data_IF_523664311445
#
_entry.id   IF_523664311445
#
_cell.length_a   1.000
_cell.length_b   1.000
_cell.length_c   1.000
_cell.angle_alpha   90.00
_cell.angle_beta   90.00
_cell.angle_gamma   90.00
#
_symmetry.space_group_name_H-M   'P 1'
#
loop_
_entity.id
_entity.type
_entity.pdbx_description
1 polymer ?
#
# COMPACT_ATOMS: atom_id res chain seq x y z
N UNK A 1 27.68 -4.49 -9.86
CA UNK A 1 26.66 -4.31 -8.66
C UNK A 1 27.42 -3.68 -7.70
N UNK A 2 27.50 -3.00 -6.78
CA UNK A 2 28.62 -2.06 -5.38
C UNK A 2 27.55 -2.98 -4.16
N UNK A 3 27.77 -3.97 -3.69
CA UNK A 3 26.74 -4.89 -2.75
C UNK A 3 27.76 -4.91 -1.93
N UNK A 4 27.40 -5.46 -0.67
CA UNK A 4 28.26 -6.21 -0.12
C UNK A 4 29.55 -5.62 0.76
N UNK A 5 28.98 -4.34 0.77
CA UNK A 5 29.98 -3.36 1.44
C UNK A 5 29.12 -2.30 2.79
N UNK A 6 29.48 -3.08 4.18
CA UNK A 6 28.60 -2.64 5.06
C UNK A 6 28.97 -0.50 5.34
N UNK A 7 30.52 -0.60 4.64
CA UNK A 7 30.93 0.67 5.02
C UNK A 7 30.50 1.57 4.28
N UNK A 8 29.89 0.85 3.03
CA UNK A 8 29.41 2.19 2.06
C UNK A 8 27.88 3.10 2.92
N UNK A 9 28.04 3.85 3.68
CA UNK A 9 26.98 4.70 4.45
C UNK A 9 26.22 5.88 3.42
N UNK A 10 27.51 6.63 2.66
CA UNK A 10 26.83 7.80 1.68
C UNK A 10 27.40 7.78 0.23
N UNK A 11 26.46 7.90 -0.67
CA UNK A 11 26.34 7.87 -2.11
C UNK A 11 26.12 9.40 -2.45
N UNK A 12 27.24 9.73 -3.14
CA UNK A 12 27.05 11.36 -3.54
C UNK A 12 25.77 11.33 -4.85
N UNK A 13 25.44 12.31 -4.72
CA UNK A 13 23.71 12.86 -5.41
C UNK A 13 24.04 12.83 -6.57
N UNK A 14 24.94 12.81 -7.17
CA UNK A 14 25.17 12.33 -8.75
C UNK A 14 26.03 11.27 -8.94
N UNK A 15 25.93 10.18 -8.10
CA UNK A 15 27.01 9.19 -8.39
C UNK A 15 26.79 8.32 -9.48
N UNK A 16 26.01 8.35 -10.06
CA UNK A 16 25.22 7.79 -11.45
C UNK A 16 24.57 8.81 -12.23
N UNK A 17 24.96 10.50 -12.35
CA UNK A 17 24.95 11.11 -13.39
C UNK A 17 25.85 10.55 -14.88
N UNK A 18 24.97 10.61 -15.70
CA UNK A 18 25.74 10.55 -17.29
C UNK A 18 25.96 8.89 -17.70
N UNK A 19 25.59 7.80 -16.82
CA UNK A 19 25.43 6.54 -17.02
C UNK A 19 23.99 6.34 -17.48
N UNK A 20 24.33 6.03 -18.69
CA UNK A 20 22.99 5.49 -20.09
C UNK A 20 22.70 4.56 -19.86
N UNK A 21 23.74 3.11 -19.90
CA UNK A 21 23.47 1.89 -19.54
C UNK A 21 23.18 1.26 -18.22
N UNK A 22 23.06 1.97 -17.51
CA UNK A 22 22.34 1.40 -16.22
C UNK A 22 21.34 0.75 -15.97
N UNK A 23 21.36 -0.77 -16.24
CA UNK A 23 19.82 -1.39 -16.23
C UNK A 23 19.75 -2.20 -14.86
N UNK A 24 21.05 -2.32 -14.28
CA UNK A 24 20.98 -3.26 -13.03
C UNK A 24 21.86 -2.72 -11.93
N UNK A 25 20.72 -2.95 -10.85
CA UNK A 25 21.71 -1.45 -9.79
C UNK A 25 21.28 -2.37 -8.58
N UNK A 26 22.65 -3.12 -7.95
CA UNK A 26 22.30 -3.77 -6.63
C UNK A 26 22.87 -3.38 -5.54
N UNK A 27 22.65 -2.61 -4.31
CA UNK A 27 22.98 -2.37 -3.51
C UNK A 27 22.57 -2.80 -2.13
N UNK A 28 22.45 -4.30 -2.25
CA UNK A 28 21.89 -4.88 -1.48
C UNK A 28 23.16 -5.48 -0.23
N UNK A 29 23.12 -5.78 0.93
CA UNK A 29 24.02 -5.79 2.10
C UNK A 29 24.70 -4.31 2.29
N UNK A 30 24.75 -3.18 1.95
CA UNK A 30 25.20 -2.16 2.54
C UNK A 30 24.39 -1.11 3.68
N UNK A 31 25.35 -0.33 4.45
CA UNK A 31 24.49 0.88 5.05
C UNK A 31 24.07 2.10 4.89
N UNK A 32 23.48 2.00 3.02
CA UNK A 32 22.90 3.30 2.52
C UNK A 32 21.74 3.98 3.47
N UNK A 33 22.17 5.11 3.63
CA UNK A 33 20.69 6.15 4.44
C UNK A 33 20.06 6.86 3.57
N UNK A 34 20.54 7.20 1.86
CA UNK A 34 19.74 7.75 0.77
C UNK A 34 20.11 7.21 -0.57
N UNK A 35 19.35 7.11 -1.34
CA UNK A 35 19.34 6.46 -2.54
C UNK A 35 19.40 7.78 -3.17
N UNK A 36 20.67 7.64 -4.21
CA UNK A 36 20.80 8.92 -5.36
C UNK A 36 19.76 8.53 -6.38
N UNK A 37 19.14 9.53 -6.68
CA UNK A 37 18.00 9.35 -7.94
C UNK A 37 18.23 9.87 -9.47
N UNK A 38 19.32 10.43 -9.69
CA UNK A 38 19.65 11.01 -10.59
C UNK A 38 21.08 10.35 -11.45
N UNK A 39 20.64 9.86 -12.65
CA UNK A 39 20.97 9.03 -13.50
C UNK A 39 20.14 7.18 -13.28
N UNK A 40 19.22 7.23 -12.46
CA UNK A 40 18.25 6.17 -12.47
C UNK A 40 17.17 5.88 -12.96
N UNK A 41 17.17 6.72 -14.51
CA UNK A 41 15.67 6.63 -15.40
C UNK A 41 15.55 5.51 -16.07
N UNK A 42 16.60 4.80 -16.49
CA UNK A 42 16.77 3.71 -17.63
C UNK A 42 17.05 2.51 -16.69
N UNK A 43 16.85 2.27 -15.41
CA UNK A 43 17.07 1.54 -14.10
C UNK A 43 16.13 0.25 -14.86
N UNK A 44 16.26 -0.92 -14.81
CA UNK A 44 15.04 -1.86 -15.18
C UNK A 44 14.89 -2.84 -13.91
N UNK A 45 16.15 -3.34 -13.53
CA UNK A 45 16.33 -3.95 -11.83
C UNK A 45 16.75 -3.25 -10.52
N UNK A 46 16.14 -2.92 -9.46
CA UNK A 46 16.59 -2.36 -8.35
C UNK A 46 17.18 -3.25 -7.22
N UNK A 47 17.86 -3.67 -6.30
CA UNK A 47 18.14 -4.39 -5.21
C UNK A 47 18.80 -3.81 -4.18
N UNK A 48 17.92 -3.91 -3.01
CA UNK A 48 18.23 -3.19 -1.61
C UNK A 48 17.84 -3.64 -0.59
N UNK A 49 18.35 -5.39 -0.44
CA UNK A 49 17.86 -6.35 0.30
C UNK A 49 19.25 -5.75 1.15
N UNK A 50 18.69 -6.39 2.90
CA UNK A 50 19.41 -5.78 4.21
C UNK A 50 19.90 -4.79 4.05
N UNK A 51 19.01 -3.83 3.91
CA UNK A 51 19.76 -2.49 3.97
C UNK A 51 18.48 -1.94 5.06
N UNK A 52 19.24 -1.64 6.18
CA UNK A 52 18.11 -1.44 8.12
C UNK A 52 18.26 0.44 7.62
N UNK A 53 19.54 0.71 7.24
CA UNK A 53 19.55 2.32 7.32
C UNK A 53 18.86 3.41 6.23
N UNK A 54 18.32 2.50 5.46
CA UNK A 54 17.60 3.00 4.02
C UNK A 54 15.78 3.02 4.16
N UNK A 55 15.57 3.78 5.31
CA UNK A 55 14.07 4.04 5.94
C UNK A 55 12.88 4.78 4.82
N UNK A 56 13.66 5.44 3.56
CA UNK A 56 12.84 6.50 3.20
C UNK A 56 12.86 6.59 1.81
N UNK A 57 12.21 5.65 0.48
CA UNK A 57 12.63 6.10 -0.76
C UNK A 57 12.50 7.52 -0.90
N UNK A 58 12.98 7.75 -2.15
CA UNK A 58 12.50 8.79 -3.17
C UNK A 58 11.49 8.52 -3.83
N UNK A 59 10.99 9.66 -4.39
CA UNK A 59 9.80 9.42 -5.58
C UNK A 59 9.60 8.48 -6.57
N UNK A 60 9.18 7.59 -6.43
CA UNK A 60 9.08 6.24 -7.57
C UNK A 60 9.10 6.88 -8.84
N UNK A 61 8.17 8.08 -9.48
CA UNK A 61 8.57 8.96 -10.13
C UNK A 61 9.90 9.12 -11.22
N UNK A 62 10.86 8.84 -10.46
CA UNK A 62 11.84 8.75 -10.84
C UNK A 62 12.78 7.62 -11.69
N UNK A 63 11.80 6.54 -11.73
CA UNK A 63 12.23 5.76 -12.50
C UNK A 63 11.14 4.99 -13.23
N UNK A 64 11.29 4.92 -14.65
CA UNK A 64 10.79 5.17 -15.73
C UNK A 64 10.47 4.03 -16.44
N UNK A 65 11.76 2.86 -16.08
CA UNK A 65 11.57 2.04 -17.05
C UNK A 65 12.04 0.81 -15.79
N UNK A 66 11.67 0.91 -14.38
CA UNK A 66 11.69 -0.73 -13.67
C UNK A 66 10.54 -1.27 -13.63
N UNK A 67 11.01 -2.67 -13.98
CA UNK A 67 10.57 -4.02 -13.81
C UNK A 67 10.75 -4.95 -12.27
N UNK A 68 11.72 -4.71 -12.05
CA UNK A 68 11.89 -5.55 -10.87
C UNK A 68 12.66 -4.98 -10.00
N UNK A 69 11.77 -5.03 -8.59
CA UNK A 69 12.24 -3.82 -7.37
C UNK A 69 12.55 -5.14 -5.71
N UNK A 70 13.79 -4.84 -5.79
CA UNK A 70 13.55 -5.85 -4.11
C UNK A 70 14.33 -5.04 -2.73
N UNK A 71 13.51 -4.78 -2.03
CA UNK A 71 13.48 -4.27 -0.91
C UNK A 71 14.08 -4.84 0.24
N UNK A 72 14.14 -4.22 1.63
CA UNK A 72 14.63 -4.58 2.55
C UNK A 72 13.00 -4.83 3.59
N UNK A 73 11.74 -3.95 3.10
CA UNK A 73 10.90 -3.35 3.91
C UNK A 73 9.43 -3.30 2.56
N UNK A 74 8.88 -4.08 3.46
CA UNK A 74 7.49 -4.44 2.29
C UNK A 74 6.64 -2.84 2.10
N UNK A 75 6.79 -2.37 2.93
CA UNK A 75 6.00 -0.72 3.14
C UNK A 75 6.72 -0.09 2.08
N UNK A 76 7.53 -0.40 0.99
CA UNK A 76 8.45 0.36 0.01
C UNK A 76 8.00 -0.10 -1.42
N UNK A 77 6.92 -1.21 -1.14
CA UNK A 77 6.43 -1.72 -2.46
C UNK A 77 4.98 -0.69 -2.47
N UNK A 78 5.03 -0.57 -0.88
CA UNK A 78 3.47 0.30 -1.25
C UNK A 78 2.98 1.61 -2.04
N UNK A 79 4.56 2.27 -2.02
CA UNK A 79 4.92 3.56 -3.02
C UNK A 79 4.50 3.32 -4.20
N UNK A 80 4.29 2.33 -5.13
CA UNK A 80 3.99 1.97 -6.33
C UNK A 80 2.58 1.51 -6.61
N UNK A 81 2.41 1.42 -5.35
CA UNK A 81 0.40 1.06 -5.73
C UNK A 81 -0.46 2.56 -5.40
N UNK A 82 0.34 3.45 -4.91
CA UNK A 82 -0.11 4.97 -4.40
C UNK A 82 0.66 5.73 -5.01
N UNK A 83 0.85 5.86 -6.42
CA UNK A 83 1.22 6.99 -7.17
C UNK A 83 0.68 8.55 -7.38
N UNK A 84 -0.82 7.94 -7.56
CA UNK A 84 -1.63 9.04 -7.49
C UNK A 84 -1.28 10.32 -6.12
N UNK A 85 -1.13 9.45 -5.68
CA UNK A 85 -0.52 10.76 -4.44
C UNK A 85 0.32 11.92 -4.49
N UNK A 86 1.66 11.45 -5.12
CA UNK A 86 2.83 11.93 -5.74
C UNK A 86 2.99 12.81 -6.93
N UNK A 87 1.91 12.33 -7.59
CA UNK A 87 1.32 12.88 -8.95
C UNK A 87 0.67 14.40 -8.63
N UNK A 88 -0.08 14.61 -7.79
CA UNK A 88 -1.04 15.61 -7.58
C UNK A 88 -0.61 16.75 -6.30
N UNK A 89 0.58 15.58 -5.87
CA UNK A 89 1.05 16.75 -4.22
C UNK A 89 2.59 16.92 -4.22
N UNK A 90 3.80 17.39 -5.69
CA UNK A 90 4.77 18.09 -6.13
C UNK A 90 4.31 18.69 -6.77
N UNK A 91 5.04 20.12 -6.57
CA UNK A 91 4.58 21.16 -7.66
C UNK A 91 5.12 21.10 -9.39
N UNK A 92 4.70 20.09 -9.94
CA UNK A 92 5.42 19.60 -11.15
C UNK A 92 6.64 18.91 -11.56
N UNK A 93 7.17 19.02 -10.31
CA UNK A 93 8.70 18.18 -10.63
C UNK A 93 9.15 17.19 -11.49
N UNK A 94 7.86 16.27 -11.50
CA UNK A 94 7.76 14.88 -12.01
C UNK A 94 6.86 14.82 -13.28
N UNK A 95 6.04 16.07 -13.22
CA UNK A 95 5.20 15.72 -14.32
C UNK A 95 5.25 15.10 -15.86
N UNK A 96 7.10 15.69 -15.93
CA UNK A 96 7.34 15.31 -17.77
C UNK A 96 7.41 13.64 -17.65
N UNK A 97 7.94 12.68 -16.37
CA UNK A 97 8.20 12.06 -16.11
C UNK A 97 7.26 10.59 -16.36
N UNK A 98 5.92 11.33 -16.04
CA UNK A 98 4.66 10.64 -16.03
C UNK A 98 4.13 10.56 -17.56
N UNK A 99 4.26 12.30 -18.20
CA UNK A 99 3.70 11.98 -19.81
C UNK A 99 4.86 11.13 -20.42
N UNK A 100 6.01 11.04 -20.02
CA UNK A 100 7.11 10.34 -20.63
C UNK A 100 6.33 8.36 -20.92
N UNK A 101 6.15 7.65 -19.79
CA UNK A 101 5.64 7.06 -18.99
C UNK A 101 4.48 6.82 -20.12
N UNK A 102 3.93 7.29 -19.90
CA UNK A 102 2.49 7.89 -21.07
C UNK A 102 2.27 7.35 -22.49
N UNK A 103 3.47 8.44 -22.80
CA UNK A 103 3.61 8.34 -24.02
C UNK A 103 4.03 7.09 -24.49
N UNK A 104 5.06 6.81 -23.70
CA UNK A 104 5.42 5.14 -24.25
C UNK A 104 4.66 4.37 -24.01
N UNK A 105 3.89 4.21 -23.19
CA UNK A 105 2.99 3.12 -23.13
C UNK A 105 2.02 3.20 -24.03
N UNK A 106 1.63 4.72 -24.38
CA UNK A 106 0.48 4.49 -25.59
C UNK A 106 1.03 4.18 -26.68
N UNK A 107 2.34 4.80 -27.05
CA UNK A 107 2.80 4.53 -28.68
C UNK A 107 2.77 2.92 -28.73
N UNK A 108 3.31 1.96 -27.65
CA UNK A 108 2.95 0.52 -27.51
C UNK A 108 2.08 0.09 -28.32
N UNK A 109 0.69 0.71 -27.56
CA UNK A 109 -0.62 0.12 -27.81
C UNK A 109 -1.10 0.27 -29.05
N UNK A 110 -0.67 1.71 -29.53
CA UNK A 110 -0.53 2.02 -30.92
C UNK A 110 -0.58 0.49 -32.13
N UNK A 111 1.22 0.13 -31.85
CA UNK A 111 1.63 -0.56 -32.59
C UNK A 111 1.30 -1.85 -32.36
N UNK A 112 0.74 -2.72 -31.16
CA UNK A 112 0.02 -3.52 -31.04
C UNK A 112 -1.11 -3.71 -31.83
N UNK A 113 -2.15 -2.86 -31.52
CA UNK A 113 -3.01 -2.47 -32.46
C UNK A 113 -2.60 -2.40 -34.06
N UNK A 114 -2.21 -2.14 -34.70
CA UNK A 114 -1.61 -2.07 -35.60
C UNK A 114 -1.29 -3.68 -35.98
N UNK A 115 -0.56 -4.21 -35.19
CA UNK A 115 -0.04 -5.62 -35.48
C UNK A 115 -1.57 -6.70 -35.62
N UNK A 116 -2.06 -6.12 -34.69
CA UNK A 116 -3.69 -6.91 -34.88
C UNK A 116 -3.90 -6.50 -36.04
N UNK A 117 -4.26 -5.51 -36.31
CA UNK A 117 -5.14 -5.34 -37.44
C UNK A 117 -4.49 -6.08 -38.86
N UNK A 118 -3.18 -5.93 -38.82
CA UNK A 118 -2.58 -6.61 -39.97
C UNK A 118 -2.78 -8.54 -39.87
N UNK A 119 -3.24 -8.85 -38.48
CA UNK A 119 -3.31 -10.11 -38.61
C UNK A 119 -4.20 -10.86 -39.01
N UNK A 120 -5.49 -9.82 -39.01
CA UNK A 120 -6.83 -10.60 -39.72
C UNK A 120 -7.41 -10.56 -40.79
N UNK A 121 -7.88 -11.44 -41.79
CA UNK A 121 -8.17 -11.34 -43.07
C UNK A 121 -9.10 -10.61 -42.90
N UNK A 122 -9.42 -9.67 -44.47
CA UNK A 122 -10.37 -8.77 -44.40
C UNK A 122 -11.86 -9.76 -43.77
N UNK A 123 -12.81 -9.10 -42.91
CA UNK A 123 -13.92 -9.77 -42.89
C UNK A 123 -15.20 -9.79 -43.99
N UNK A 124 -15.98 -10.60 -43.74
CA UNK A 124 -16.99 -10.46 -45.26
C UNK A 124 -18.24 -9.41 -44.33
N UNK A 125 -17.71 -8.72 -43.47
CA UNK A 125 -18.39 -7.49 -43.02
C UNK A 125 -17.61 -6.59 -44.36
N UNK A 126 -17.24 -6.67 -44.66
CA UNK A 126 -16.97 -5.38 -46.19
C UNK A 126 -17.66 -5.48 -47.65
N UNK A 127 -18.10 -6.68 -47.67
CA UNK A 127 -19.31 -7.04 -48.34
C UNK A 127 -20.45 -6.48 -48.22
N UNK A 128 -20.77 -6.93 -47.01
CA UNK A 128 -21.68 -6.51 -46.34
C UNK A 128 -22.19 -5.13 -46.84
N UNK A 129 -21.35 -4.13 -46.16
CA UNK A 129 -21.25 -2.78 -45.96
C UNK A 129 -21.37 -2.03 -47.53
N UNK A 130 -21.05 -2.84 -48.48
CA UNK A 130 -20.67 -2.55 -49.78
C UNK A 130 -22.19 -2.70 -50.86
N UNK A 131 -23.12 -3.73 -50.01
CA UNK A 131 -24.37 -4.04 -50.52
C UNK A 131 -25.46 -3.18 -49.97
N UNK A 132 -25.23 -2.94 -48.87
CA UNK A 132 -25.76 -1.92 -48.18
C UNK A 132 -26.17 -0.31 -48.36
N UNK A 133 -24.76 0.04 -48.90
CA UNK A 133 -25.07 1.26 -50.07
C UNK A 133 -25.11 1.26 -51.07
N UNK A 134 -25.37 0.00 -51.66
CA UNK A 134 -25.79 0.37 -53.19
C UNK A 134 -27.53 0.40 -52.67
N UNK A 135 -28.37 -0.66 -51.32
CA UNK A 135 -29.80 -0.44 -51.28
C UNK A 135 -29.84 1.17 -51.02
N UNK A 136 -29.28 1.53 -49.83
CA UNK A 136 -29.42 2.76 -50.06
C UNK A 136 -29.90 4.11 -51.00
N UNK A 137 -28.71 3.55 -51.79
CA UNK A 137 -29.00 4.45 -53.21
C UNK A 137 -29.97 4.11 -53.80
N UNK A 138 -30.63 3.11 -54.04
CA UNK A 138 -31.92 2.91 -54.73
C UNK A 138 -33.17 3.38 -53.88
N UNK A 139 -32.83 3.46 -52.05
CA UNK A 139 -34.61 4.13 -51.44
C UNK A 139 -33.91 5.48 -51.05
N UNK A 140 -34.19 6.30 -51.91
CA UNK A 140 -34.17 7.94 -51.46
C UNK A 140 -34.73 8.79 -52.64
N UNK A 141 -36.07 8.70 -52.54
CA UNK A 141 -37.18 9.76 -52.66
C UNK A 141 -38.00 10.36 -51.68
N UNK A 142 -37.19 11.58 -51.51
CA UNK A 142 -37.61 12.63 -50.48
C UNK A 142 -37.89 12.11 -48.87
N UNK A 143 -36.92 12.98 -48.12
CA UNK A 143 -37.81 13.48 -46.74
C UNK A 143 -36.83 14.12 -46.66
N UNK A 144 -36.46 15.81 -46.37
CA UNK A 144 -35.91 16.62 -45.94
C UNK A 144 -35.68 16.52 -44.29
N UNK A 145 -34.78 16.48 -43.40
CA UNK A 145 -34.66 17.20 -42.28
C UNK A 145 -33.35 17.78 -42.05
N UNK A 146 -33.28 18.74 -41.34
CA UNK A 146 -32.08 19.60 -41.58
C UNK A 146 -31.59 19.00 -39.92
N UNK A 147 -30.38 18.24 -39.81
CA UNK A 147 -30.07 18.33 -38.97
C UNK A 147 -28.52 18.46 -38.82
N UNK A 148 -28.14 20.06 -39.23
CA UNK A 148 -26.39 20.37 -39.33
C UNK A 148 -25.41 19.88 -38.10
N UNK A 149 -24.09 19.16 -38.24
CA UNK A 149 -23.18 18.79 -37.44
C UNK A 149 -23.35 18.06 -36.21
N UNK A 150 -23.67 16.79 -36.57
CA UNK A 150 -22.92 15.75 -36.16
C UNK A 150 -22.09 14.88 -36.67
N UNK A 151 -20.86 14.57 -36.13
CA UNK A 151 -20.10 14.21 -36.81
C UNK A 151 -20.28 12.56 -36.95
N UNK A 152 -20.18 12.25 -38.41
CA UNK A 152 -20.05 10.83 -38.99
C UNK A 152 -19.63 9.48 -38.15
N UNK A 153 -20.99 8.68 -37.40
CA UNK A 153 -20.44 7.82 -36.49
C UNK A 153 -19.43 6.73 -36.76
N UNK A 154 -18.32 6.88 -36.82
CA UNK A 154 -17.26 5.81 -37.22
C UNK A 154 -17.44 4.71 -36.92
N UNK A 155 -18.26 3.38 -36.89
CA UNK A 155 -18.08 1.91 -35.95
C UNK A 155 -16.69 1.66 -35.91
N UNK A 156 -15.61 2.10 -36.28
CA UNK A 156 -14.07 1.74 -36.06
C UNK A 156 -13.52 2.31 -34.34
N UNK A 157 -14.88 3.56 -34.22
CA UNK A 157 -14.40 3.76 -32.73
C UNK A 157 -15.12 3.14 -31.85
N UNK A 158 -16.06 2.51 -32.26
CA UNK A 158 -16.54 1.27 -30.90
C UNK A 158 -15.92 0.11 -30.86
N UNK A 159 -14.60 1.01 -30.00
CA UNK A 159 -13.79 -0.15 -29.43
C UNK A 159 -12.29 0.42 -29.47
N UNK A 160 -11.70 1.63 -30.43
CA UNK A 160 -10.86 1.79 -30.25
C UNK A 160 -10.66 3.22 -29.08
N UNK A 161 -10.73 3.22 -28.27
CA UNK A 161 -9.90 3.49 -26.77
C UNK A 161 -8.45 4.41 -27.16
N UNK A 162 -8.26 5.66 -28.08
CA UNK A 162 -7.51 6.30 -28.34
C UNK A 162 -7.24 7.10 -27.03
N UNK A 163 -5.68 6.68 -26.74
CA UNK A 163 -5.55 6.96 -25.51
C UNK A 163 -5.62 8.55 -25.58
N UNK A 164 -6.95 8.91 -24.93
CA UNK A 164 -7.07 10.22 -24.90
C UNK A 164 -6.28 10.73 -23.24
N UNK A 165 -6.06 12.14 -23.28
CA UNK A 165 -5.54 12.84 -22.13
C UNK A 165 -6.23 12.53 -20.73
N UNK A 166 -7.43 12.15 -20.87
CA UNK A 166 -8.40 11.99 -19.79
C UNK A 166 -7.87 10.42 -19.02
N UNK A 167 -6.78 9.57 -19.37
CA UNK A 167 -6.45 8.35 -19.22
C UNK A 167 -4.75 8.40 -18.55
N UNK A 168 -4.18 9.65 -18.14
CA UNK A 168 -2.42 9.99 -17.95
C UNK A 168 -2.45 8.98 -16.86
N UNK A 169 -3.28 9.40 -15.88
CA UNK A 169 -2.73 8.84 -14.08
C UNK A 169 -2.79 7.51 -14.40
N UNK A 170 -4.29 7.25 -14.62
CA UNK A 170 -4.67 5.49 -14.69
C UNK A 170 -3.73 4.65 -15.56
N UNK A 171 -2.88 4.78 -16.73
CA UNK A 171 -2.07 4.43 -17.41
C UNK A 171 -0.94 4.71 -16.82
N UNK A 172 -0.74 5.21 -15.75
CA UNK A 172 1.10 5.54 -15.05
C UNK A 172 0.68 4.72 -13.91
N UNK A 173 0.07 4.43 -13.38
CA UNK A 173 -0.72 3.99 -12.06
C UNK A 173 -0.73 2.53 -12.48
N UNK A 174 -1.24 1.94 -13.72
CA UNK A 174 -1.19 0.50 -14.38
C UNK A 174 0.28 0.10 -14.50
N UNK A 175 1.27 1.31 -14.92
CA UNK A 175 2.59 0.85 -15.27
C UNK A 175 3.43 0.36 -14.11
N UNK A 176 3.22 1.36 -12.86
CA UNK A 176 3.65 1.19 -10.95
C UNK A 176 3.04 -0.43 -11.00
N UNK A 177 2.05 -0.35 -11.03
CA UNK A 177 1.32 -1.56 -10.26
C UNK A 177 1.95 -2.86 -11.14
N UNK A 178 2.32 -2.94 -12.03
CA UNK A 178 2.77 -3.88 -13.15
C UNK A 178 4.10 -4.44 -12.64
N UNK A 179 4.66 -3.51 -11.90
CA UNK A 179 6.31 -4.12 -11.53
C UNK A 179 6.14 -4.91 -9.94
N UNK A 180 7.27 -5.90 -10.92
CA UNK A 180 7.55 -7.02 -9.50
C UNK A 180 8.20 -6.33 -8.64
N UNK A 181 7.40 -6.24 -7.67
CA UNK A 181 7.62 -5.56 -5.90
C UNK A 181 7.97 -6.65 -5.01
N UNK A 182 9.15 -6.77 -4.45
CA UNK A 182 9.19 -8.08 -2.94
C UNK A 182 9.87 -6.99 -2.08
N UNK A 183 9.32 -7.50 -0.60
CA UNK A 183 8.72 -8.46 -0.19
C UNK A 183 7.14 -7.12 -0.25
N UNK A 184 5.74 -8.28 -0.49
CA UNK A 184 5.02 -7.36 -1.04
C UNK A 184 3.99 -7.69 0.38
N UNK A 185 3.47 -6.31 0.58
CA UNK A 185 2.95 -6.16 1.84
C UNK A 185 1.84 -7.63 2.51
N UNK A 186 1.58 -7.72 3.87
CA UNK A 186 1.29 -8.87 4.49
C UNK A 186 0.30 -7.95 5.81
N UNK A 187 -0.63 -9.16 5.95
CA UNK A 187 -1.37 -8.44 6.97
C UNK A 187 -0.98 -8.07 8.28
N UNK A 188 0.40 -8.43 8.39
CA UNK A 188 1.25 -7.58 9.57
C UNK A 188 2.26 -6.43 9.12
N UNK A 189 2.04 -6.12 7.82
CA UNK A 189 2.74 -4.52 7.21
C UNK A 189 2.00 -4.12 6.28
N UNK A 190 0.54 -3.63 6.35
CA UNK A 190 -0.20 -3.34 5.86
C UNK A 190 0.17 -1.94 4.96
N UNK A 191 -0.31 -1.40 3.86
CA UNK A 191 -0.23 0.15 3.39
C UNK A 191 -0.93 1.03 3.88
N UNK A 192 -1.89 1.31 3.93
CA UNK A 192 -2.33 1.83 4.28
C UNK A 192 -3.24 1.95 6.09
N UNK A 193 -3.87 1.08 6.38
CA UNK A 193 -3.88 1.04 8.05
C UNK A 193 -3.24 0.21 8.61
N UNK A 194 -2.86 0.30 9.97
CA UNK A 194 -2.99 -0.59 10.81
C UNK A 194 -3.55 -1.84 11.49
N UNK A 195 -4.80 -1.13 11.60
CA UNK A 195 -6.22 -2.12 11.36
C UNK A 195 -7.18 -1.78 10.11
N UNK A 196 -6.53 -2.90 9.35
CA UNK A 196 -7.34 -2.49 7.63
C UNK A 196 -8.75 -2.53 8.09
N UNK A 197 -9.66 -3.15 8.69
CA UNK A 197 -10.69 -3.24 8.57
C UNK A 197 -11.94 -2.33 9.28
N UNK A 198 -12.39 -1.06 8.81
CA UNK A 198 -13.08 0.00 9.32
C UNK A 198 -13.99 -0.63 10.61
N UNK A 199 -15.02 -2.12 10.69
CA UNK A 199 -15.56 -2.54 12.06
C UNK A 199 -14.38 -2.57 12.62
N UNK A 200 -13.23 -2.89 12.77
CA UNK A 200 -12.35 -3.12 14.10
C UNK A 200 -11.60 -1.69 14.36
N UNK A 201 -11.97 -0.97 13.48
CA UNK A 201 -11.47 0.18 14.26
C UNK A 201 -12.26 1.02 15.00
N UNK A 202 -13.41 0.78 14.61
CA UNK A 202 -14.61 1.33 15.06
C UNK A 202 -15.19 0.19 16.44
N UNK A 203 -14.75 -0.33 16.62
CA UNK A 203 -15.15 -1.63 17.45
C UNK A 203 -13.57 -1.67 18.71
N UNK A 204 -12.36 -1.14 18.23
CA UNK A 204 -11.48 -0.96 19.66
C UNK A 204 -11.90 0.24 20.12
N UNK A 205 -12.65 1.22 20.09
CA UNK A 205 -12.95 2.45 21.12
C UNK A 205 -13.71 2.12 22.24
N UNK A 206 -14.67 1.45 21.79
CA UNK A 206 -15.78 0.56 22.92
C UNK A 206 -15.00 -0.27 23.89
N UNK A 207 -14.35 -0.84 23.32
CA UNK A 207 -13.36 -2.53 23.73
C UNK A 207 -12.60 -2.28 25.03
N UNK A 208 -11.51 -1.24 24.35
CA UNK A 208 -10.65 -0.83 24.73
C UNK A 208 -11.15 0.21 26.73
N UNK A 209 -12.31 1.00 26.22
CA UNK A 209 -12.99 1.89 27.07
C UNK A 209 -13.39 0.64 28.16
N UNK A 210 -14.64 0.15 27.64
CA UNK A 210 -14.67 -0.74 28.83
C UNK A 210 -13.90 -1.67 29.51
N UNK A 211 -12.77 -2.11 28.86
CA UNK A 211 -11.22 -2.74 29.77
C UNK A 211 -10.69 -1.87 30.33
N UNK A 212 -10.66 -0.58 30.04
CA UNK A 212 -10.04 0.27 31.25
C UNK A 212 -11.18 0.66 32.70
N UNK A 213 -12.52 1.24 31.99
CA UNK A 213 -13.20 1.40 33.60
C UNK A 213 -13.79 0.54 33.86
N UNK A 214 -13.98 -0.52 33.31
CA UNK A 214 -14.91 -1.95 33.75
C UNK A 214 -13.40 -2.43 34.92
N UNK A 215 -12.30 -2.62 34.88
CA UNK A 215 -11.25 -3.16 35.55
C UNK A 215 -10.97 -1.78 36.52
N UNK A 216 -11.00 -0.42 36.29
CA UNK A 216 -10.75 0.67 37.08
C UNK A 216 -11.77 0.17 38.55
N UNK A 217 -13.27 0.25 37.95
CA UNK A 217 -14.32 -0.33 38.70
C UNK A 217 -14.28 -1.43 40.23
N UNK A 218 -13.76 -2.73 39.54
CA UNK A 218 -12.86 -3.74 40.18
C UNK A 218 -11.94 -3.58 40.81
N UNK A 219 -10.88 -2.37 40.63
CA UNK A 219 -10.25 -1.81 41.79
C UNK A 219 -10.28 -1.42 42.71
N UNK A 220 -11.37 -0.07 42.23
CA UNK A 220 -12.32 0.85 43.60
C UNK A 220 -13.16 -0.37 44.31
N UNK A 221 -14.08 -1.12 43.76
CA UNK A 221 -15.06 -2.07 44.34
C UNK A 221 -14.00 -2.72 45.38
N UNK A 222 -12.76 -3.69 45.09
CA UNK A 222 -12.14 -4.42 46.31
C UNK A 222 -11.37 -3.50 47.23
N UNK A 223 -11.21 -2.53 46.60
CA UNK A 223 -10.49 -1.38 48.03
C UNK A 223 -11.26 -1.04 48.94
N UNK A 224 -12.38 -0.56 48.55
CA UNK A 224 -13.35 -0.53 49.23
C UNK A 224 -13.97 -1.49 50.25
N UNK A 225 -13.60 -2.76 50.12
CA UNK A 225 -14.41 -4.12 50.10
C UNK A 225 -12.91 -5.21 51.10
N UNK A 226 -11.66 -4.28 50.88
CA UNK A 226 -10.44 -4.31 51.76
C UNK A 226 -10.19 -4.70 53.18
N UNK A 227 -11.06 -4.41 53.71
CA UNK A 227 -11.60 -3.62 55.36
C UNK A 227 -12.03 -5.53 55.89
N UNK A 228 -12.58 -6.79 54.39
CA UNK A 228 -13.33 -7.68 55.34
C UNK A 228 -12.32 -8.93 54.32
N UNK A 229 -11.23 -9.06 55.21
CA UNK A 229 -10.29 -10.55 55.54
C UNK A 229 -9.85 -11.00 53.77
N UNK A 230 -8.66 -10.67 53.69
CA UNK A 230 -7.98 -11.35 51.97
C UNK A 230 -8.06 -12.71 52.14
N UNK A 231 -8.82 -13.25 51.16
CA UNK A 231 -8.78 -14.68 51.08
C UNK A 231 -7.93 -14.57 49.92
N UNK A 232 -7.22 -15.88 49.20
CA UNK A 232 -6.20 -16.05 48.36
C UNK A 232 -7.01 -15.61 47.10
N UNK A 233 -7.86 -15.91 46.53
CA UNK A 233 -8.95 -15.56 45.81
C UNK A 233 -9.19 -14.27 45.55
N UNK A 234 -9.15 -13.70 46.15
CA UNK A 234 -8.59 -11.59 46.13
C UNK A 234 -7.58 -11.22 45.43
N UNK A 235 -6.76 -11.96 45.52
CA UNK A 235 -5.23 -11.76 44.73
C UNK A 235 -5.30 -12.10 43.12
N UNK A 236 -5.76 -13.23 43.00
CA UNK A 236 -5.90 -13.48 41.88
C UNK A 236 -7.20 -12.97 40.86
N UNK A 237 -8.31 -12.41 41.38
CA UNK A 237 -9.03 -10.77 40.74
C UNK A 237 -8.28 -10.18 40.88
N UNK A 238 -7.30 -9.18 41.56
CA UNK A 238 -6.51 -8.42 41.46
C UNK A 238 -5.37 -8.57 39.88
N UNK A 239 -5.28 -9.68 39.98
CA UNK A 239 -4.26 -9.74 38.86
C UNK A 239 -4.78 -10.08 37.48
N UNK A 240 -5.90 -10.72 37.36
CA UNK A 240 -7.05 -10.83 36.51
C UNK A 240 -7.24 -9.40 35.88
N UNK A 241 -7.70 -8.72 36.67
CA UNK A 241 -7.87 -6.88 37.10
C UNK A 241 -6.77 -6.08 36.04
N UNK A 242 -5.50 -6.16 36.78
CA UNK A 242 -4.31 -5.90 36.09
C UNK A 242 -3.93 -5.99 34.91
N UNK A 243 -4.23 -8.20 34.16
CA UNK A 243 -4.16 -8.10 33.31
C UNK A 243 -5.22 -7.57 32.32
N UNK A 244 -5.92 -7.49 32.12
CA UNK A 244 -7.05 -6.74 31.50
C UNK A 244 -7.01 -5.13 31.76
N UNK A 245 -6.21 -4.79 32.42
CA UNK A 245 -6.30 -3.23 32.14
C UNK A 245 -4.84 -3.03 31.39
N UNK A 246 -3.42 -3.59 31.37
CA UNK A 246 -2.84 -3.42 30.51
C UNK A 246 -3.38 -3.90 29.16
N UNK A 247 -4.39 -4.83 28.79
CA UNK A 247 -4.73 -5.17 27.50
C UNK A 247 -5.85 -4.22 26.89
N UNK A 248 -6.49 -2.93 27.92
CA UNK A 248 -6.89 -2.18 27.62
C UNK A 248 -6.34 -0.82 27.01
N UNK A 249 -4.92 -0.79 27.83
CA UNK A 249 -3.92 0.05 27.43
C UNK A 249 -3.17 -0.15 25.99
N UNK A 250 -3.04 -1.28 26.16
CA UNK A 250 -1.89 -1.68 24.52
C UNK A 250 -3.40 -1.26 23.20
N UNK A 251 -4.41 -1.53 23.75
CA UNK A 251 -5.82 -1.60 22.23
C UNK A 251 -5.44 -0.23 22.21
N UNK A 252 -5.51 0.77 23.74
CA UNK A 252 -6.07 2.12 23.60
C UNK A 252 -4.23 2.89 22.44
N UNK A 253 -3.03 2.26 22.82
CA UNK A 253 -1.75 2.92 22.35
C UNK A 253 -1.93 2.48 20.86
N UNK A 254 -2.55 1.17 20.51
CA UNK A 254 -2.95 0.77 18.90
C UNK A 254 -3.92 1.99 18.28
N UNK A 255 -4.82 2.23 19.17
CA UNK A 255 -5.90 2.93 18.72
C UNK A 255 -5.55 4.25 18.06
N UNK A 256 -4.65 5.02 18.82
CA UNK A 256 -3.72 6.16 19.06
C UNK A 256 -3.68 6.34 17.74
N UNK A 257 -2.44 5.11 17.67
CA UNK A 257 -1.58 5.06 16.71
C UNK A 257 -1.89 5.14 15.59
N UNK A 258 -3.32 4.26 15.06
CA UNK A 258 -3.82 4.20 13.50
C UNK A 258 -4.56 5.11 13.26
N UNK A 259 -5.19 6.41 14.11
CA UNK A 259 -5.60 7.45 13.75
C UNK A 259 -4.72 8.56 13.58
N UNK A 260 -3.20 8.40 14.24
CA UNK A 260 -2.61 9.29 13.71
C UNK A 260 -1.92 9.22 12.59
N UNK A 261 -1.37 7.86 12.01
CA UNK A 261 -1.37 7.24 11.24
C UNK A 261 -2.34 7.59 10.24
N UNK A 262 -3.43 7.20 9.91
CA UNK A 262 -4.42 7.46 8.39
C UNK A 262 -4.36 6.11 8.02
N UNK A 263 -4.30 6.94 6.69
CA UNK A 263 -4.51 5.82 5.88
C UNK A 263 -3.01 5.89 4.81
N UNK A 264 -2.14 6.46 5.51
CA UNK A 264 -0.74 6.90 4.78
C UNK A 264 -0.30 6.33 6.65
N UNK A 265 0.17 5.01 6.66
CA UNK A 265 0.43 3.95 7.51
C UNK A 265 1.90 3.97 6.72
N UNK A 266 1.74 3.23 5.51
CA UNK A 266 3.09 3.25 5.02
C UNK A 266 4.84 4.27 4.70
N UNK A 267 4.17 5.63 5.03
CA UNK A 267 4.99 6.59 5.21
C UNK A 267 5.47 6.70 6.52
N UNK A 268 4.93 6.19 7.81
CA UNK A 268 5.36 6.35 8.92
C UNK A 268 5.67 4.75 9.57
N UNK A 269 5.62 3.48 9.14
CA UNK A 269 5.92 2.31 9.53
C UNK A 269 7.00 2.34 9.88
N UNK A 270 8.03 2.89 9.58
CA UNK A 270 9.51 2.32 9.92
C UNK A 270 9.59 3.04 11.20
N UNK A 271 8.36 4.37 11.54
CA UNK A 271 9.23 4.97 13.05
C UNK A 271 8.55 4.27 13.82
N UNK A 272 7.57 3.95 13.53
CA UNK A 272 6.46 3.05 14.37
C UNK A 272 7.41 1.40 14.85
N UNK A 273 7.94 1.06 13.90
CA UNK A 273 8.31 -0.26 14.04
C UNK A 273 9.55 0.02 14.92
N UNK A 274 10.40 0.80 14.47
CA UNK A 274 11.86 0.87 15.30
C UNK A 274 11.90 1.92 16.38
N UNK A 275 10.59 2.68 16.45
CA UNK A 275 9.98 3.29 17.54
C UNK A 275 9.44 2.63 19.09
N UNK A 276 10.07 3.35 20.12
CA UNK A 276 9.30 3.10 21.55
C UNK A 276 7.71 2.15 21.52
N UNK A 277 7.35 3.23 20.71
CA UNK A 277 5.67 2.49 20.93
C UNK A 277 5.20 1.84 20.11
N UNK A 278 5.75 1.26 19.26
CA UNK A 278 5.64 -0.48 18.97
C UNK A 278 6.25 -1.54 19.82
N UNK A 279 7.42 -1.22 20.15
CA UNK A 279 8.06 -2.04 21.28
C UNK A 279 7.51 -2.32 22.84
N UNK A 280 6.95 -0.84 23.33
CA UNK A 280 5.93 -1.14 24.14
C UNK A 280 4.35 -1.83 24.00
N UNK A 281 3.69 -1.36 23.34
CA UNK A 281 2.77 -2.07 22.65
C UNK A 281 2.94 -4.05 22.76
N UNK A 282 3.96 -3.98 22.29
CA UNK A 282 4.46 -5.93 21.91
C UNK A 282 4.54 -6.20 23.47
N UNK A 283 5.34 -5.32 24.18
CA UNK A 283 5.69 -6.11 25.55
C UNK A 283 4.21 -6.22 26.44
N UNK A 284 3.42 -4.54 26.46
CA UNK A 284 2.39 -5.02 27.34
C UNK A 284 1.47 -6.01 26.47
N UNK A 285 0.81 -6.22 25.24
CA UNK A 285 0.30 -7.51 24.71
C UNK A 285 1.29 -8.86 25.36
N UNK A 286 2.58 -9.24 25.22
CA UNK A 286 2.76 -10.32 26.09
C UNK A 286 2.72 -10.48 27.55
N UNK A 287 3.00 -9.10 28.09
CA UNK A 287 2.94 -9.15 29.74
C UNK A 287 1.31 -9.38 30.22
N UNK A 288 0.40 -8.83 29.32
CA UNK A 288 -1.04 -9.10 29.65
C UNK A 288 -1.39 -10.67 29.95
N UNK A 289 -1.21 -10.89 27.89
CA UNK A 289 -2.09 -12.60 27.93
C UNK A 289 -1.10 -13.79 29.38
N UNK A 290 -0.23 -13.03 29.09
CA UNK A 290 0.80 -13.85 30.02
C UNK A 290 0.18 -14.47 31.90
N UNK A 291 -0.01 -13.18 32.31
CA UNK A 291 -0.59 -12.68 33.46
C UNK A 291 -1.94 -13.16 33.39
N UNK A 292 -3.10 -13.27 32.36
CA UNK A 292 -4.38 -13.50 32.41
C UNK A 292 -3.99 -15.36 32.37
N UNK A 293 -3.63 -15.62 31.73
CA UNK A 293 -3.07 -17.12 31.47
C UNK A 293 -3.08 -18.31 33.06
N UNK A 294 -1.80 -17.12 33.58
CA UNK A 294 -1.74 -17.70 34.95
C UNK A 294 -2.64 -17.21 35.78
N UNK A 295 -3.77 -16.24 36.15
CA UNK A 295 -4.56 -15.31 37.24
C UNK A 295 -5.45 -17.15 37.04
N UNK A 296 -5.39 -17.10 35.21
CA UNK A 296 -6.99 -17.94 35.31
C UNK A 296 -6.60 -19.39 35.54
N UNK A 297 -5.71 -20.40 35.49
CA UNK A 297 -5.12 -21.27 36.20
C UNK A 297 -4.89 -21.27 37.32
N UNK A 298 -4.50 -20.61 38.27
CA UNK A 298 -4.73 -20.37 39.85
C UNK A 298 -6.18 -20.64 40.38
N UNK A 299 -6.98 -19.73 39.95
CA UNK A 299 -8.56 -19.89 40.05
C UNK A 299 -8.93 -20.93 39.68
N UNK A 300 -8.58 -21.47 38.74
CA UNK A 300 -9.34 -23.02 38.21
C UNK A 300 -8.75 -24.10 39.47
N UNK A 301 -7.08 -23.64 39.60
CA UNK A 301 -6.74 -24.90 40.72
C UNK A 301 -7.34 -24.55 42.10
N UNK A 302 -7.34 -23.23 42.43
CA UNK A 302 -8.05 -22.93 44.02
C UNK A 302 -9.50 -23.57 44.14
N UNK A 303 -10.46 -23.57 43.10
CA UNK A 303 -11.98 -23.96 42.94
C UNK A 303 -11.58 -25.53 42.79
N UNK A 304 -10.89 -26.32 42.53
CA UNK A 304 -10.80 -27.93 42.02
C UNK A 304 -9.84 -28.34 43.09
N UNK A 305 -9.39 -27.49 44.32
CA UNK A 305 -8.43 -28.10 45.14
C UNK A 305 -9.70 -27.68 46.66
N UNK A 306 -10.16 -26.42 46.50
CA UNK A 306 -11.40 -25.69 47.43
C UNK A 306 -12.65 -26.82 47.22
N UNK A 307 -12.80 -27.85 46.34
CA UNK A 307 -14.00 -28.92 46.28
C UNK A 307 -13.69 -30.25 46.90
#
# INVERSE_FOLDING_TARGET
>A
AINNNVELTDLSTDAFKGITELHHLDLSDTSISVLPIIGLKNLKSLALQNVPTLKRLPPVLSFTHLETAHFTYAHHCCLFKHVDDVVEGENGLYKNNAQEIHHRICKQREISRKRREASYPPSTSDLWSSLMEQWFRDTDDQLDLDDDDLPAFDPSEIGATRCLAVEEVATVQGFYQNITCTPQPDAFNPCENIVGLWVLRKAIWPVCMAAIVGNVLVWVILGLAFEKRMRVHYLFMINLAIADLITGVYLAVLAVQDVRTGDEYYRHAVSWQTGWGCSMAGFFAVLSSELSIISMFFIAFEMAYNT
#
